data_IF_895761603405
#
_entry.id   IF_895761603405
#
_cell.length_a   1.000
_cell.length_b   1.000
_cell.length_c   1.000
_cell.angle_alpha   90.00
_cell.angle_beta   90.00
_cell.angle_gamma   90.00
#
_symmetry.space_group_name_H-M   'P 1'
#
loop_
_entity.id
_entity.type
_entity.pdbx_description
1 polymer ?
#
# COMPACT_ATOMS: atom_id res chain seq x y z
N UNK A 1 16.73 -10.23 -6.31
CA UNK A 1 16.61 -8.73 -6.34
C UNK A 1 16.00 -8.13 -5.26
N UNK A 2 16.78 -7.12 -5.82
CA UNK A 2 15.85 -5.78 -4.16
C UNK A 2 14.81 -5.17 -4.60
N UNK A 3 14.24 -4.80 -3.74
CA UNK A 3 12.73 -4.00 -3.41
C UNK A 3 13.18 -2.74 -4.07
N UNK A 4 14.40 -2.03 -3.89
CA UNK A 4 14.40 -0.84 -4.48
C UNK A 4 14.05 -0.25 -5.87
N UNK A 5 14.62 -1.77 -7.07
CA UNK A 5 14.21 -1.78 -8.19
C UNK A 5 12.69 -1.55 -8.77
N UNK A 6 11.56 -1.84 -7.80
CA UNK A 6 10.31 -2.22 -7.97
C UNK A 6 9.33 -1.04 -7.31
N UNK A 7 10.11 -0.28 -6.74
CA UNK A 7 9.02 1.01 -6.07
C UNK A 7 8.78 1.51 -7.14
N UNK A 8 7.51 1.99 -6.87
CA UNK A 8 6.82 3.05 -7.53
C UNK A 8 6.37 4.33 -6.31
N UNK A 9 6.13 5.58 -6.92
CA UNK A 9 6.17 6.73 -6.32
C UNK A 9 4.64 7.64 -6.65
N UNK A 10 4.24 6.99 -7.54
CA UNK A 10 3.00 7.86 -8.18
C UNK A 10 1.36 7.62 -7.73
N UNK A 11 1.69 6.69 -6.25
CA UNK A 11 0.44 6.69 -5.57
C UNK A 11 0.66 7.13 -3.81
N UNK A 12 0.42 8.52 -3.93
CA UNK A 12 1.10 8.64 -2.15
C UNK A 12 0.03 8.20 -1.30
N UNK A 13 0.58 7.88 0.30
CA UNK A 13 -0.01 7.43 1.43
C UNK A 13 -1.27 8.92 1.86
N UNK A 14 -2.21 8.83 2.02
CA UNK A 14 -3.31 9.95 2.55
C UNK A 14 -2.72 10.17 3.96
N UNK A 15 -3.25 11.45 4.11
CA UNK A 15 -3.34 11.71 5.32
C UNK A 15 -4.54 11.50 6.52
N UNK A 16 -4.09 11.07 7.94
CA UNK A 16 -5.10 10.31 8.35
C UNK A 16 -6.41 11.61 8.67
N UNK A 17 -6.89 12.86 8.48
CA UNK A 17 -7.68 13.56 8.17
C UNK A 17 -8.20 13.80 6.93
N UNK A 18 -7.95 13.11 5.85
CA UNK A 18 -8.11 13.23 4.48
C UNK A 18 -9.80 12.34 4.20
N UNK A 19 -10.55 13.08 3.45
CA UNK A 19 -12.12 12.82 3.28
C UNK A 19 -11.69 11.15 2.33
N UNK A 20 -12.49 10.47 2.98
CA UNK A 20 -12.40 9.21 2.24
C UNK A 20 -13.06 9.16 1.00
N UNK A 21 -13.69 10.03 0.39
CA UNK A 21 -14.25 9.92 -1.13
C UNK A 21 -12.92 10.12 -1.81
N UNK A 22 -12.15 11.06 -1.20
CA UNK A 22 -10.49 11.45 -1.96
C UNK A 22 -9.73 10.43 -2.43
N UNK A 23 -9.87 9.27 -1.31
CA UNK A 23 -9.20 8.41 -1.26
C UNK A 23 -9.91 7.40 -2.26
N UNK A 24 -10.93 7.48 -2.14
CA UNK A 24 -11.61 6.21 -3.05
C UNK A 24 -11.29 6.38 -4.44
N UNK A 25 -11.74 7.96 -4.70
CA UNK A 25 -11.19 7.69 -6.39
C UNK A 25 -10.08 7.56 -6.52
N UNK A 26 -8.90 7.74 -6.02
CA UNK A 26 -7.35 7.51 -6.30
C UNK A 26 -7.41 5.62 -6.36
N UNK A 27 -7.94 4.96 -5.50
CA UNK A 27 -7.90 3.85 -5.22
C UNK A 27 -8.69 3.36 -6.50
N UNK A 28 -9.69 3.48 -7.27
CA UNK A 28 -10.53 2.87 -7.81
C UNK A 28 -10.24 3.82 -9.58
N UNK A 29 -9.27 4.75 -9.71
CA UNK A 29 -8.23 4.81 -10.97
C UNK A 29 -7.53 3.91 -10.95
N UNK A 30 -6.27 3.83 -9.92
CA UNK A 30 -5.35 3.26 -9.85
C UNK A 30 -5.92 1.44 -9.84
N UNK A 31 -6.68 1.76 -9.38
CA UNK A 31 -7.22 -0.22 -9.33
C UNK A 31 -6.64 -1.10 -8.75
N UNK A 32 -6.66 -0.25 -7.58
CA UNK A 32 -5.99 -1.10 -6.57
C UNK A 32 -6.76 -1.59 -5.03
N UNK A 33 -6.47 -2.39 -4.39
CA UNK A 33 -7.22 -3.20 -2.98
C UNK A 33 -7.24 -2.11 -1.98
N UNK A 34 -5.99 -1.34 -2.42
CA UNK A 34 -5.82 -0.85 -0.69
C UNK A 34 -5.49 0.51 -1.25
N UNK A 35 -5.65 1.40 0.24
CA UNK A 35 -5.02 2.70 0.52
C UNK A 35 -3.93 2.73 1.50
N UNK A 36 -2.87 3.73 1.69
CA UNK A 36 -2.42 3.43 2.85
C UNK A 36 -2.03 5.31 3.44
N UNK A 37 -2.18 4.99 4.43
CA UNK A 37 -2.45 6.18 5.31
C UNK A 37 -1.39 6.65 6.32
N UNK A 38 -1.26 7.54 6.44
CA UNK A 38 -0.32 7.99 7.60
C UNK A 38 -0.77 9.39 8.52
N UNK A 39 0.15 9.59 9.65
CA UNK A 39 -0.30 10.84 10.02
C UNK A 39 1.03 11.68 10.56
N UNK A 40 1.51 12.59 9.64
CA UNK A 40 2.19 13.35 9.29
C UNK A 40 3.12 12.63 8.54
N UNK A 41 4.41 12.36 9.21
CA UNK A 41 5.81 11.81 8.32
C UNK A 41 5.87 10.12 9.07
N UNK A 42 4.41 9.46 9.92
CA UNK A 42 4.76 8.73 10.21
C UNK A 42 3.32 7.43 9.88
N UNK A 43 3.78 6.42 9.04
CA UNK A 43 2.93 5.38 8.69
C UNK A 43 2.00 4.69 9.29
N UNK A 44 1.15 5.03 9.26
CA UNK A 44 -0.23 3.82 9.92
C UNK A 44 -0.69 2.98 9.85
N UNK A 45 -0.55 2.64 8.45
CA UNK A 45 -1.26 1.39 7.80
C UNK A 45 -1.66 1.61 6.51
N UNK A 46 -2.39 0.37 6.21
CA UNK A 46 -3.25 -0.02 5.25
C UNK A 46 -4.80 -0.13 5.30
N UNK A 47 -5.70 0.30 4.38
CA UNK A 47 -7.01 -0.28 4.54
C UNK A 47 -7.49 -0.66 3.37
N UNK A 48 -8.27 -1.18 3.34
CA UNK A 48 -8.41 -2.13 1.94
C UNK A 48 -9.82 -1.17 1.69
N UNK A 49 -10.19 -1.22 0.28
CA UNK A 49 -10.94 -0.32 -0.68
C UNK A 49 -12.50 -0.59 0.09
N UNK A 50 -13.11 -1.79 0.10
CA UNK A 50 -14.38 -2.35 0.63
C UNK A 50 -14.76 -1.23 2.14
N UNK A 51 -13.61 -1.35 2.76
CA UNK A 51 -13.71 0.06 4.10
C UNK A 51 -14.51 1.32 3.29
N UNK A 52 -13.72 1.87 2.16
CA UNK A 52 -14.23 3.24 2.08
C UNK A 52 -15.28 3.18 1.37
N UNK A 53 -15.48 2.31 0.67
CA UNK A 53 -16.67 2.75 0.20
C UNK A 53 -17.95 2.33 0.98
N UNK A 54 -18.23 1.79 1.84
CA UNK A 54 -18.99 2.14 3.19
C UNK A 54 -19.10 3.08 3.59
N UNK A 55 -17.83 4.13 3.73
CA UNK A 55 -17.97 5.20 4.42
C UNK A 55 -17.44 6.32 3.64
N UNK A 56 -18.42 6.95 2.89
CA UNK A 56 -17.57 7.49 1.52
C UNK A 56 -17.78 9.19 2.04
N UNK A 57 -18.59 9.28 2.63
CA UNK A 57 -18.94 10.73 4.27
C UNK A 57 -18.13 10.92 5.13
N UNK A 58 -17.22 9.63 5.26
CA UNK A 58 -16.24 10.30 6.32
C UNK A 58 -15.15 10.53 6.29
N UNK A 59 -14.25 11.12 7.34
CA UNK A 59 -12.33 10.95 6.95
C UNK A 59 -12.24 9.66 7.18
N UNK A 60 -10.83 9.75 6.69
CA UNK A 60 -10.03 8.39 7.04
C UNK A 60 -10.06 8.09 8.67
N UNK A 61 -9.41 9.01 9.20
CA UNK A 61 -9.47 8.90 10.49
C UNK A 61 -10.74 8.47 11.75
N UNK A 62 -12.02 8.05 11.23
CA UNK A 62 -13.29 7.11 11.56
C UNK A 62 -13.00 6.01 11.01
N UNK A 63 -12.39 5.42 10.66
CA UNK A 63 -12.00 4.56 10.28
C UNK A 63 -10.57 3.76 10.58
N UNK A 64 -9.76 4.04 11.61
CA UNK A 64 -8.47 4.26 11.91
C UNK A 64 -8.61 2.58 12.75
N UNK A 65 -9.95 2.23 12.97
CA UNK A 65 -9.66 0.66 13.45
C UNK A 65 -9.42 -0.06 12.38
N UNK A 66 -9.89 -0.08 11.48
CA UNK A 66 -9.73 -0.81 10.17
C UNK A 66 -8.41 -0.96 9.30
N UNK A 67 -7.58 -0.26 9.81
CA UNK A 67 -5.76 -0.09 9.56
C UNK A 67 -5.31 -1.53 9.96
N UNK A 68 -4.53 -1.73 9.30
CA UNK A 68 -3.70 -2.90 8.69
C UNK A 68 -2.18 -2.69 8.85
N UNK A 69 -1.67 -2.94 10.02
CA UNK A 69 -0.20 -2.40 9.85
C UNK A 69 0.45 -3.50 8.83
N UNK A 70 1.11 -3.34 7.83
CA UNK A 70 1.42 -4.05 6.71
C UNK A 70 2.56 -3.22 5.89
N UNK A 71 3.73 -3.79 6.14
CA UNK A 71 4.93 -3.23 4.66
C UNK A 71 6.04 -3.92 4.83
N UNK A 72 6.66 -3.24 4.18
CA UNK A 72 8.30 -3.78 3.64
C UNK A 72 8.97 -2.84 3.73
N UNK A 73 10.37 -3.16 4.24
CA UNK A 73 11.48 -2.05 3.98
C UNK A 73 12.74 -2.13 2.72
N UNK A 74 12.69 -0.94 1.69
CA UNK A 74 14.05 -0.98 1.39
C UNK A 74 14.63 -1.66 0.94
N UNK A 75 15.28 -2.07 1.96
CA UNK A 75 16.64 -3.18 2.27
C UNK A 75 15.95 -5.07 1.92
N UNK A 76 14.97 -4.59 1.83
CA UNK A 76 14.17 -6.45 1.96
C UNK A 76 14.33 -6.92 0.62
N UNK A 77 13.97 -7.94 0.48
CA UNK A 77 14.00 -8.62 -0.95
C UNK A 77 13.05 -8.94 -1.51
N UNK A 78 12.71 -9.34 -2.35
CA UNK A 78 11.22 -9.41 -3.35
C UNK A 78 11.08 -10.41 -2.70
N UNK A 79 11.55 -11.66 -2.59
CA UNK A 79 11.05 -12.99 -1.63
C UNK A 79 9.79 -12.81 -0.30
N UNK A 80 10.26 -11.42 0.35
CA UNK A 80 9.60 -10.87 1.56
C UNK A 80 7.87 -10.53 1.12
N UNK A 81 7.92 -9.93 -0.08
CA UNK A 81 6.83 -9.01 -0.16
C UNK A 81 6.05 -10.16 -0.68
N UNK A 82 6.46 -11.41 -1.28
CA UNK A 82 4.98 -11.95 -2.05
C UNK A 82 4.38 -12.97 -1.02
N UNK A 83 5.05 -12.99 0.34
CA UNK A 83 3.93 -13.45 1.34
C UNK A 83 3.60 -12.28 1.99
N UNK A 84 3.58 -11.07 2.07
CA UNK A 84 2.22 -9.83 2.47
C UNK A 84 1.45 -9.44 1.54
N UNK A 85 2.03 -9.87 -0.12
CA UNK A 85 1.08 -9.84 -0.78
C UNK A 85 -0.21 -10.85 -0.77
N UNK A 86 0.14 -12.14 0.02
CA UNK A 86 -0.87 -12.84 0.21
C UNK A 86 -1.45 -12.88 1.19
N UNK A 87 -1.13 -12.81 2.63
CA UNK A 87 -1.34 -12.40 3.66
C UNK A 87 -2.07 -11.38 3.75
N UNK A 88 -2.16 -10.41 3.21
CA UNK A 88 -3.13 -9.21 3.21
C UNK A 88 -4.17 -9.05 2.01
N UNK A 89 -3.87 -10.43 0.87
CA UNK A 89 -4.97 -10.01 -0.35
C UNK A 89 -4.92 -8.63 -0.90
N UNK A 90 -3.55 -8.14 -1.01
CA UNK A 90 -3.56 -6.72 -1.34
C UNK A 90 -2.70 -6.63 -2.82
N UNK A 91 -2.70 -6.30 -3.79
CA UNK A 91 -2.17 -6.11 -4.76
C UNK A 91 -0.77 -4.88 -4.87
N UNK A 92 -0.87 -4.19 -4.23
CA UNK A 92 0.25 -3.38 -3.51
C UNK A 92 0.46 -3.90 -2.18
N UNK A 93 1.83 -3.29 -1.93
CA UNK A 93 3.02 -3.07 -0.87
C UNK A 93 3.56 -1.90 -0.34
N UNK A 94 3.10 -1.78 0.49
CA UNK A 94 3.81 -0.09 1.13
C UNK A 94 5.02 -0.57 1.40
N UNK A 95 5.93 0.37 0.90
CA UNK A 95 7.82 0.55 1.20
C UNK A 95 8.07 1.48 1.76
N UNK A 96 8.82 1.07 3.20
CA UNK A 96 9.52 2.08 4.30
C UNK A 96 10.51 1.98 4.24
N UNK A 97 11.33 3.17 4.89
CA UNK A 97 12.58 3.49 4.48
C UNK A 97 12.65 2.40 6.31
N UNK A 98 14.08 3.12 6.86
CA UNK A 98 14.95 2.34 8.21
C UNK A 98 13.84 3.43 8.93
N UNK A 99 13.75 4.75 8.70
CA UNK A 99 12.83 5.38 10.01
C UNK A 99 11.34 5.49 9.29
N UNK A 100 10.88 4.51 9.01
CA UNK A 100 8.77 4.04 9.00
C UNK A 100 8.74 5.35 8.18
N UNK A 101 9.43 5.74 7.36
CA UNK A 101 8.39 6.50 6.48
C UNK A 101 7.80 6.14 4.93
N UNK A 102 7.06 6.22 4.48
CA UNK A 102 6.64 5.82 3.47
C UNK A 102 7.46 6.46 2.34
N UNK A 103 7.91 5.53 1.31
CA UNK A 103 8.45 5.57 0.28
C UNK A 103 7.62 5.41 -1.15
N UNK A 104 7.01 4.62 -1.12
CA UNK A 104 6.30 4.21 -1.95
C UNK A 104 5.64 3.01 -2.11
N UNK A 105 5.26 2.34 -3.15
CA UNK A 105 4.81 0.72 -3.11
C UNK A 105 5.33 0.31 -3.89
N UNK A 106 5.27 -1.52 -3.94
CA UNK A 106 5.74 -2.29 -5.36
C UNK A 106 4.63 -2.87 -5.51
N UNK A 107 3.83 -3.06 -7.01
CA UNK A 107 2.69 -3.38 -7.38
C UNK A 107 2.62 -4.94 -7.05
N UNK A 108 2.09 -6.15 -7.26
CA UNK A 108 2.16 -7.39 -7.63
C UNK A 108 2.34 -7.51 -8.94
N UNK A 109 1.44 -6.94 -10.28
CA UNK A 109 2.24 -7.08 -11.48
C UNK A 109 3.26 -7.13 -12.07
N UNK A 110 3.86 -5.53 -10.89
CA UNK A 110 5.54 -5.52 -11.65
C UNK A 110 6.20 -6.55 -10.34
N UNK A 111 6.10 -7.18 -9.70
CA UNK A 111 6.92 -8.09 -9.05
C UNK A 111 6.67 -9.85 -9.86
N UNK A 112 5.50 -10.02 -10.15
CA UNK A 112 5.00 -11.26 -10.62
C UNK A 112 5.19 -11.37 -12.35
N UNK A 113 4.83 -10.33 -13.04
CA UNK A 113 5.39 -10.06 -14.10
C UNK A 113 6.99 -10.16 -15.00
N UNK A 114 7.47 -9.91 -13.58
CA UNK A 114 9.24 -9.81 -14.06
C UNK A 114 9.76 -11.42 -13.87
N UNK A 115 9.16 -11.92 -12.48
CA UNK A 115 9.39 -13.34 -11.95
C UNK A 115 8.71 -14.20 -13.46
N UNK A 116 8.00 -13.96 -13.80
CA UNK A 116 6.98 -14.78 -15.15
C UNK A 116 8.10 -14.98 -16.18
N UNK A 117 9.45 -13.93 -16.31
CA UNK A 117 10.31 -14.31 -17.29
C UNK A 117 11.50 -14.93 -16.94
N UNK A 118 11.64 -15.85 -15.75
CA UNK A 118 12.56 -16.47 -15.39
C UNK A 118 12.09 -17.86 -15.28
N UNK A 119 12.30 -18.74 -15.92
CA UNK A 119 11.90 -20.09 -15.66
C UNK A 119 12.66 -20.86 -14.38
N UNK A 120 11.58 -21.55 -14.15
CA UNK A 120 12.24 -22.09 -12.80
C UNK A 120 12.89 -23.47 -13.10
#
# INVERSE_FOLDING_TARGET
MLIQEYISKDFPAFEIDAPVEEALLQVEEFGFTHIFVKKKNVFLGGICKEFLEENPDKTLEALEMHLERFAIMEENTILDSIKLFYTFNSNIIPVLSNKEKYLGYIAYDDVFGDLSKYPL
#
